data_IF_740013483998
#
_entry.id   IF_740013483998
#
_cell.length_a   1.000
_cell.length_b   1.000
_cell.length_c   1.000
_cell.angle_alpha   90.00
_cell.angle_beta   90.00
_cell.angle_gamma   90.00
#
_symmetry.space_group_name_H-M   'P 1'
#
loop_
_entity.id
_entity.type
_entity.pdbx_description
1 polymer ?
#
# COMPACT_ATOMS: atom_id res chain seq x y z
N UNK A 1 40.65 -19.76 -0.06
CA UNK A 1 39.69 -18.99 0.69
C UNK A 1 39.02 -18.44 -0.52
N UNK A 2 37.20 -18.80 -0.74
CA UNK A 2 37.46 -18.89 -1.95
C UNK A 2 35.68 -17.77 -1.76
N UNK A 3 36.50 -16.33 -2.10
CA UNK A 3 35.18 -15.40 -1.61
C UNK A 3 34.08 -15.56 -2.44
N UNK A 4 32.92 -15.58 -2.02
CA UNK A 4 31.40 -15.89 -2.58
C UNK A 4 30.68 -14.46 -3.48
N UNK A 5 30.22 -14.46 -4.60
CA UNK A 5 30.35 -13.74 -5.25
C UNK A 5 29.48 -12.70 -4.51
N UNK A 6 29.45 -11.53 -4.40
CA UNK A 6 28.24 -10.47 -3.74
C UNK A 6 27.35 -10.60 -5.35
N UNK A 7 25.92 -10.69 -4.80
CA UNK A 7 24.70 -10.51 -5.69
C UNK A 7 25.22 -8.74 -6.23
N UNK A 8 25.03 -8.30 -7.32
CA UNK A 8 25.48 -7.00 -7.75
C UNK A 8 24.35 -6.06 -7.42
N UNK A 9 23.84 -5.20 -7.03
CA UNK A 9 22.59 -4.30 -6.64
C UNK A 9 21.57 -4.74 -7.95
N UNK A 10 20.75 -5.07 -8.10
CA UNK A 10 20.33 -5.37 -8.95
C UNK A 10 19.33 -4.06 -8.91
N UNK A 11 19.40 -2.91 -10.02
CA UNK A 11 18.31 -1.89 -10.21
C UNK A 11 16.80 -2.37 -9.16
N UNK A 12 16.72 -1.18 -8.46
CA UNK A 12 15.16 -1.22 -7.70
C UNK A 12 14.06 -1.53 -8.44
N UNK A 13 13.91 -2.71 -9.10
CA UNK A 13 12.98 -2.81 -9.84
C UNK A 13 11.26 -2.91 -8.51
N UNK A 14 10.25 -1.83 -8.63
CA UNK A 14 9.08 -2.26 -8.17
C UNK A 14 8.28 -3.34 -8.69
N UNK A 15 8.18 -4.46 -8.16
CA UNK A 15 6.77 -5.18 -9.08
C UNK A 15 5.36 -5.28 -8.56
N UNK A 16 4.40 -5.22 -9.50
CA UNK A 16 3.54 -4.85 -9.05
C UNK A 16 2.62 -6.23 -8.81
N UNK A 17 2.06 -6.15 -7.66
CA UNK A 17 1.25 -7.68 -6.83
C UNK A 17 0.13 -7.61 -6.76
N UNK A 18 -1.12 -7.76 -7.77
CA UNK A 18 -2.34 -7.55 -7.74
C UNK A 18 -3.04 -8.89 -7.09
N UNK A 19 -2.41 -9.89 -6.37
CA UNK A 19 -3.06 -11.49 -6.46
C UNK A 19 -3.30 -11.04 -4.73
N UNK A 20 -2.56 -11.32 -3.99
CA UNK A 20 -2.81 -12.11 -2.74
C UNK A 20 -1.92 -10.92 -1.76
N UNK A 21 -2.01 -10.14 -0.33
CA UNK A 21 -1.97 -9.20 0.57
C UNK A 21 -0.38 -10.09 0.78
N UNK A 22 0.76 -9.20 0.24
CA UNK A 22 2.19 -9.59 0.91
C UNK A 22 2.02 -9.90 2.08
N UNK A 23 2.64 -11.15 2.40
CA UNK A 23 2.94 -11.44 3.73
C UNK A 23 4.30 -10.34 4.38
N UNK A 24 4.83 -9.56 3.76
CA UNK A 24 5.27 -8.52 4.34
C UNK A 24 5.16 -7.47 5.03
N UNK A 25 4.01 -7.37 4.87
CA UNK A 25 2.53 -6.35 5.49
C UNK A 25 2.12 -7.00 6.83
N UNK A 26 1.98 -7.96 6.99
CA UNK A 26 1.24 -8.69 7.96
C UNK A 26 2.52 -9.01 9.10
N UNK A 27 3.45 -9.38 8.43
CA UNK A 27 5.21 -9.33 9.56
C UNK A 27 4.92 -7.89 10.14
N UNK A 28 5.52 -6.74 9.19
CA UNK A 28 5.54 -5.27 9.75
C UNK A 28 4.77 -4.67 10.54
N UNK A 29 3.41 -4.80 10.45
CA UNK A 29 2.20 -4.10 10.74
C UNK A 29 2.06 -4.81 12.09
N UNK A 30 2.56 -6.59 12.38
CA UNK A 30 2.35 -7.23 13.72
C UNK A 30 3.74 -6.63 14.78
N UNK A 31 4.67 -6.84 13.94
CA UNK A 31 5.71 -6.00 14.99
C UNK A 31 5.83 -4.41 15.84
N UNK A 32 4.70 -3.48 14.72
CA UNK A 32 4.79 -2.20 15.19
C UNK A 32 3.09 -2.04 15.91
N UNK A 33 2.48 -2.81 15.59
CA UNK A 33 1.12 -2.81 16.58
C UNK A 33 0.55 -3.66 17.20
N UNK A 34 1.46 -4.67 17.73
CA UNK A 34 1.08 -6.49 18.16
C UNK A 34 0.11 -6.99 17.17
N UNK A 35 0.23 -8.23 17.25
CA UNK A 35 -0.76 -9.03 16.64
C UNK A 35 -2.01 -8.51 16.74
N UNK A 36 -2.82 -8.80 17.83
CA UNK A 36 -4.32 -8.34 17.88
C UNK A 36 -4.49 -6.68 17.50
N UNK A 37 -3.82 -5.57 17.65
CA UNK A 37 -4.08 -4.46 16.93
C UNK A 37 -3.95 -4.43 15.62
N UNK A 38 -2.72 -5.23 15.13
CA UNK A 38 -2.61 -5.40 13.71
C UNK A 38 -3.62 -6.20 13.22
N UNK A 39 -4.28 -7.11 13.82
CA UNK A 39 -5.29 -8.09 13.00
C UNK A 39 -6.85 -6.64 12.70
N UNK A 40 -6.70 -6.41 14.30
CA UNK A 40 -8.03 -4.96 13.82
C UNK A 40 -7.74 -4.05 12.73
N UNK A 41 -6.22 -3.65 12.54
CA UNK A 41 -6.20 -2.59 11.47
C UNK A 41 -6.43 -3.08 9.87
N UNK A 42 -5.70 -5.04 10.12
CA UNK A 42 -5.82 -5.52 8.86
C UNK A 42 -7.20 -5.70 9.30
N UNK A 43 -8.10 -5.96 9.81
CA UNK A 43 -9.81 -6.07 9.52
C UNK A 43 -10.25 -5.32 8.20
N UNK A 44 -9.93 -4.08 8.62
CA UNK A 44 -10.35 -3.25 7.56
C UNK A 44 -9.47 -3.22 5.90
N UNK A 45 -8.08 -3.59 6.19
CA UNK A 45 -7.36 -3.43 4.85
C UNK A 45 -7.64 -4.78 3.92
N UNK A 46 -7.45 -6.08 4.84
CA UNK A 46 -7.15 -6.87 4.18
C UNK A 46 -8.02 -8.11 4.09
N UNK A 47 -9.26 -8.27 5.39
CA UNK A 47 -10.08 -9.54 5.89
C UNK A 47 -11.44 -9.31 5.65
N UNK A 48 -12.04 -9.99 4.59
CA UNK A 48 -13.58 -9.91 4.70
C UNK A 48 -14.62 -9.28 3.68
N UNK A 49 -14.11 -8.11 3.40
CA UNK A 49 -15.63 -7.34 2.54
C UNK A 49 -14.60 -7.64 1.18
N UNK A 50 -15.98 -7.62 0.37
CA UNK A 50 -15.82 -8.05 -1.03
C UNK A 50 -15.63 -6.62 -2.21
N UNK A 51 -15.51 -5.79 -1.44
CA UNK A 51 -14.71 -4.15 -2.37
C UNK A 51 -13.31 -4.02 -2.36
N UNK A 52 -13.10 -4.68 -3.05
CA UNK A 52 -11.12 -4.81 -2.50
C UNK A 52 -10.91 -4.07 -4.17
N UNK A 53 -10.28 -3.30 -4.75
CA UNK A 53 -9.34 -2.40 -5.68
C UNK A 53 -8.50 -2.45 -4.35
N UNK A 54 -7.27 -3.38 -4.52
CA UNK A 54 -6.43 -3.25 -3.75
C UNK A 54 -5.33 -3.40 -4.84
N UNK A 55 -3.97 -2.76 -4.71
CA UNK A 55 -2.72 -2.92 -5.67
C UNK A 55 -1.69 -2.45 -4.77
N UNK A 56 -0.35 -3.03 -5.24
CA UNK A 56 0.45 -3.45 -4.12
C UNK A 56 2.13 -3.93 -5.24
N UNK A 57 3.24 -2.89 -4.96
CA UNK A 57 4.31 -3.02 -5.39
C UNK A 57 5.37 -3.82 -4.11
N UNK A 58 5.95 -4.59 -4.32
CA UNK A 58 7.14 -4.89 -3.34
C UNK A 58 8.44 -4.86 -4.10
N UNK A 59 9.42 -4.89 -3.61
CA UNK A 59 11.04 -4.56 -3.94
C UNK A 59 11.77 -4.95 -3.66
N UNK A 60 12.08 -6.40 -4.07
CA UNK A 60 12.96 -7.45 -3.37
C UNK A 60 14.21 -7.06 -3.25
N UNK A 61 14.95 -6.10 -3.60
CA UNK A 61 16.65 -5.47 -3.76
C UNK A 61 15.96 -4.73 -2.41
N UNK A 62 15.42 -3.84 -2.13
CA UNK A 62 15.13 -2.95 -1.21
C UNK A 62 14.39 -3.64 0.16
N UNK A 63 13.69 -4.66 0.01
CA UNK A 63 13.22 -5.43 1.04
C UNK A 63 12.01 -4.80 1.22
N UNK A 64 11.05 -3.75 0.40
CA UNK A 64 10.00 -2.87 0.64
C UNK A 64 8.70 -2.86 0.26
N UNK A 65 8.07 -2.48 0.10
CA UNK A 65 6.83 -2.92 -0.36
C UNK A 65 5.43 -1.04 -0.31
N UNK A 66 5.00 -1.22 -1.22
CA UNK A 66 3.69 0.30 -1.33
C UNK A 66 2.22 -1.24 -1.30
N UNK A 67 1.56 -0.32 -0.83
CA UNK A 67 0.15 -0.48 -0.55
C UNK A 67 -0.92 0.27 -1.06
N UNK A 68 -2.01 0.56 -1.54
CA UNK A 68 -3.02 1.10 -2.17
C UNK A 68 -4.20 -0.24 -1.44
N UNK A 69 -5.13 0.59 -0.48
CA UNK A 69 -6.66 0.14 0.44
C UNK A 69 -7.26 0.88 0.41
N UNK A 70 -8.60 0.90 0.76
CA UNK A 70 -9.41 1.60 1.51
C UNK A 70 -8.93 1.60 2.65
N UNK A 71 -9.13 3.02 3.35
CA UNK A 71 -8.52 3.47 4.45
C UNK A 71 -9.81 3.67 5.98
N UNK A 72 -11.26 4.23 4.87
CA UNK A 72 -12.37 4.08 5.43
C UNK A 72 -13.21 3.04 5.57
N UNK A 73 -13.97 2.72 7.10
CA UNK A 73 -15.06 1.97 7.29
C UNK A 73 -15.89 2.28 6.47
N UNK A 74 -17.23 1.51 5.93
CA UNK A 74 -17.70 1.37 4.86
C UNK A 74 -18.84 2.53 5.10
N UNK A 75 -19.74 2.52 6.51
CA UNK A 75 -20.36 3.39 7.05
C UNK A 75 -20.14 4.78 7.21
N UNK A 76 -18.99 5.23 6.35
CA UNK A 76 -18.05 6.52 6.38
C UNK A 76 -19.18 7.73 4.97
N UNK A 77 -19.43 8.39 5.18
CA UNK A 77 -19.80 9.34 4.09
C UNK A 77 -19.17 9.21 2.91
N UNK A 78 -17.45 9.84 3.52
CA UNK A 78 -16.65 9.41 2.40
C UNK A 78 -16.14 8.83 2.45
N UNK A 79 -15.53 7.87 1.42
CA UNK A 79 -14.89 6.58 1.54
C UNK A 79 -13.15 6.92 1.24
N UNK A 80 -12.57 6.27 1.25
CA UNK A 80 -11.18 7.01 1.01
C UNK A 80 -10.25 5.59 0.58
N UNK A 81 -8.71 6.13 -0.17
CA UNK A 81 -8.21 5.34 -0.41
C UNK A 81 -6.65 5.65 0.24
N UNK A 82 -5.96 5.32 1.02
CA UNK A 82 -5.02 5.44 1.52
C UNK A 82 -3.78 4.84 0.73
N UNK A 83 -2.72 5.42 0.51
CA UNK A 83 -1.41 4.91 0.82
C UNK A 83 -0.13 4.53 1.63
N UNK A 84 0.31 3.52 1.21
CA UNK A 84 0.34 2.53 3.04
C UNK A 84 2.27 2.45 2.34
N UNK A 85 3.60 2.77 2.92
CA UNK A 85 4.48 2.34 2.90
C UNK A 85 5.61 1.72 3.74
N UNK A 86 5.98 0.45 3.52
CA UNK A 86 6.86 -0.60 4.09
C UNK A 86 8.30 -0.35 3.88
N UNK A 87 9.15 0.56 4.57
CA UNK A 87 9.99 0.64 4.09
C UNK A 87 11.26 -0.25 4.43
N UNK A 88 12.57 -0.30 4.05
CA UNK A 88 13.34 -1.28 4.05
C UNK A 88 13.63 -1.31 6.11
N UNK A 89 14.20 -0.01 6.22
CA UNK A 89 13.69 -0.47 7.83
C UNK A 89 13.13 -1.00 8.89
N UNK A 90 11.80 -0.94 8.00
CA UNK A 90 10.84 -2.17 8.42
C UNK A 90 9.82 -0.96 8.99
N UNK A 91 8.46 -1.58 10.04
CA UNK A 91 7.59 -0.86 10.20
C UNK A 91 6.48 -0.26 8.81
N UNK A 92 5.18 0.28 9.70
CA UNK A 92 4.75 0.89 7.68
C UNK A 92 3.94 2.24 8.16
N UNK A 93 4.14 3.34 7.25
CA UNK A 93 4.33 4.20 7.13
C UNK A 93 2.91 4.48 6.00
N UNK A 94 1.92 5.40 6.74
CA UNK A 94 0.77 6.17 5.95
C UNK A 94 1.25 7.09 5.08
N UNK A 95 1.58 6.80 3.21
CA UNK A 95 1.97 8.32 2.95
C UNK A 95 1.39 9.50 2.53
N UNK A 96 1.92 10.53 3.04
CA UNK A 96 0.97 12.10 3.12
C UNK A 96 0.70 12.62 1.46
N UNK A 97 -0.35 11.97 1.03
CA UNK A 97 -0.85 12.51 -0.38
C UNK A 97 -2.36 13.06 -0.34
N UNK A 98 -3.06 13.85 -1.71
CA UNK A 98 -4.33 14.52 -1.59
C UNK A 98 -4.97 13.01 -1.12
N UNK A 99 -6.48 13.71 -1.50
CA UNK A 99 -7.20 12.77 -0.87
C UNK A 99 -8.02 11.76 -2.19
N UNK A 100 -7.68 10.77 -2.12
CA UNK A 100 -8.21 9.72 -3.14
C UNK A 100 -9.92 9.49 -2.75
N UNK A 101 -10.64 9.95 -2.88
CA UNK A 101 -11.89 9.82 -1.97
C UNK A 101 -13.01 9.91 -2.98
N UNK A 102 -14.21 8.83 -2.45
CA UNK A 102 -15.23 9.12 -3.06
C UNK A 102 -16.70 9.09 -2.50
N UNK A 103 -17.60 9.84 -2.82
CA UNK A 103 -18.78 9.64 -2.16
C UNK A 103 -20.02 9.04 -2.51
N UNK A 104 -20.46 7.68 -2.24
CA UNK A 104 -21.03 7.34 -2.91
C UNK A 104 -22.43 7.31 -3.06
N UNK A 105 -22.82 8.85 -2.25
CA UNK A 105 -24.13 8.90 -2.56
C UNK A 105 -24.41 10.71 -2.52
N UNK A 106 -23.56 11.03 -2.82
CA UNK A 106 -23.69 13.14 -2.92
C UNK A 106 -23.67 12.81 -4.67
N UNK A 107 -24.78 13.26 -5.11
CA UNK A 107 -25.04 13.74 -6.53
C UNK A 107 -24.26 14.57 -7.17
N UNK A 108 -23.85 15.74 -6.23
CA UNK A 108 -22.86 17.16 -6.30
C UNK A 108 -21.36 16.69 -6.51
N UNK A 109 -21.22 15.45 -6.44
CA UNK A 109 -19.56 15.10 -7.01
C UNK A 109 -19.68 13.63 -6.90
N UNK A 110 -20.16 13.26 -8.49
CA UNK A 110 -20.27 12.23 -9.01
C UNK A 110 -18.55 11.35 -9.05
N UNK A 111 -17.88 11.87 -8.15
CA UNK A 111 -16.38 10.49 -8.07
C UNK A 111 -16.95 9.34 -8.25
N UNK A 112 -16.02 8.68 -8.63
CA UNK A 112 -16.66 7.06 -8.65
C UNK A 112 -15.59 6.59 -7.62
N UNK A 113 -15.83 5.12 -7.15
CA UNK A 113 -14.56 3.93 -5.85
C UNK A 113 -13.15 3.85 -7.68
N UNK A 114 -14.13 3.71 -8.72
CA UNK A 114 -12.89 3.46 -9.60
C UNK A 114 -11.98 4.49 -9.99
N UNK A 115 -12.42 5.69 -10.20
CA UNK A 115 -11.73 6.78 -10.13
C UNK A 115 -10.67 7.85 -9.10
N UNK A 116 -11.58 7.02 -7.91
CA UNK A 116 -10.84 7.61 -6.63
C UNK A 116 -9.35 6.17 -6.43
N UNK A 117 -9.59 5.03 -6.67
CA UNK A 117 -8.72 4.33 -7.02
C UNK A 117 -7.55 4.02 -7.70
N UNK A 118 -8.07 4.62 -9.10
CA UNK A 118 -7.19 4.95 -10.23
C UNK A 118 -5.92 6.26 -9.93
N UNK A 119 -6.53 7.43 -9.18
CA UNK A 119 -6.37 8.36 -8.73
C UNK A 119 -5.23 7.73 -7.57
N UNK A 120 -5.78 7.02 -6.72
CA UNK A 120 -4.55 6.62 -5.36
C UNK A 120 -3.41 5.77 -5.76
N UNK A 121 -3.47 5.06 -6.96
CA UNK A 121 -2.88 4.00 -8.09
C UNK A 121 -1.38 5.72 -8.82
N UNK A 122 -2.36 6.55 -9.48
CA UNK A 122 -1.04 7.72 -9.89
C UNK A 122 -0.71 7.98 -8.74
N UNK A 123 -1.03 8.41 -8.02
CA UNK A 123 -0.15 8.84 -6.63
C UNK A 123 0.97 7.57 -6.43
N UNK A 124 0.41 6.63 -5.80
CA UNK A 124 1.18 5.33 -5.36
C UNK A 124 2.74 5.23 -6.79
N UNK A 125 2.14 5.12 -7.85
CA UNK A 125 3.72 5.09 -9.15
C UNK A 125 4.32 6.44 -8.93
N UNK A 126 3.99 7.89 -8.39
CA UNK A 126 4.65 9.10 -8.67
C UNK A 126 5.63 8.37 -7.14
N UNK A 127 5.04 8.13 -6.47
CA UNK A 127 5.77 7.60 -4.76
C UNK A 127 7.09 7.10 -5.35
N UNK A 128 6.37 6.04 -5.96
CA UNK A 128 7.84 4.96 -6.59
C UNK A 128 9.14 5.16 -7.15
N UNK A 129 8.76 6.09 -8.16
CA UNK A 129 9.37 7.44 -8.83
C UNK A 129 10.10 7.79 -8.33
N UNK A 130 9.70 8.98 -7.31
CA UNK A 130 10.50 9.42 -6.54
C UNK A 130 11.43 8.54 -5.21
N UNK A 131 11.19 7.85 -5.00
CA UNK A 131 11.76 6.96 -3.99
C UNK A 131 12.82 6.11 -4.89
N UNK A 132 12.84 5.61 -6.35
CA UNK A 132 13.51 5.27 -7.03
C UNK A 132 14.75 6.14 -7.64
N UNK A 133 14.39 7.63 -7.18
CA UNK A 133 15.70 8.77 -8.26
C UNK A 133 16.68 8.86 -6.77
N UNK A 134 16.25 8.52 -5.84
CA UNK A 134 16.83 8.59 -4.58
C UNK A 134 17.51 7.57 -3.70
N UNK A 135 17.62 6.66 -4.72
CA UNK A 135 18.68 5.24 -4.24
C UNK A 135 19.71 5.18 -4.93
#
# INVERSE_FOLDING_TARGET
>A
MSSAPHPDPQPAIWLRVDSTLLPLWWERLSAQLSPVAAASFAAGLFAEDRRRPIAQWHNPALGAALLVAPETAAEWPLQRFGIFYAPASGGVLRVHSEVHGWQPRNPADPATEAEAFHSAIVEAERFLQVEMDFV
#
